data_IF_233332108892
#
_entry.id   IF_233332108892
#
_cell.length_a   1.000
_cell.length_b   1.000
_cell.length_c   1.000
_cell.angle_alpha   90.00
_cell.angle_beta   90.00
_cell.angle_gamma   90.00
#
_symmetry.space_group_name_H-M   'P 1'
#
loop_
_entity.id
_entity.type
_entity.pdbx_description
1 polymer ?
#
# COMPACT_ATOMS: atom_id res chain seq x y z
N UNK A 1 -0.81 -0.55 -23.46
CA UNK A 1 -1.18 0.30 -24.49
C UNK A 1 -2.04 0.50 -25.00
N UNK A 2 -2.49 -0.71 -26.02
CA UNK A 2 -3.73 -0.68 -26.56
C UNK A 2 -5.40 -0.92 -25.39
N UNK A 3 -5.01 -1.28 -24.43
CA UNK A 3 -6.28 -1.05 -23.66
C UNK A 3 -6.24 0.02 -22.99
N UNK A 4 -5.42 0.84 -22.54
CA UNK A 4 -5.68 2.08 -22.60
C UNK A 4 -5.84 3.23 -23.46
N UNK A 5 -5.64 2.84 -24.51
CA UNK A 5 -6.21 3.92 -25.70
C UNK A 5 -7.71 3.75 -25.67
N UNK A 6 -7.80 2.33 -25.72
CA UNK A 6 -9.24 2.14 -26.21
C UNK A 6 -10.46 2.72 -25.32
N UNK A 7 -9.47 2.71 -23.51
CA UNK A 7 -10.03 2.91 -22.54
C UNK A 7 -10.44 4.78 -22.61
N UNK A 8 -9.17 5.48 -23.16
CA UNK A 8 -9.34 7.04 -23.47
C UNK A 8 -10.42 7.29 -24.16
N UNK A 9 -10.16 6.40 -25.59
CA UNK A 9 -11.76 6.74 -26.61
C UNK A 9 -13.00 6.73 -25.88
N UNK A 10 -13.47 5.70 -25.11
CA UNK A 10 -14.22 5.75 -24.33
C UNK A 10 -15.04 6.67 -23.63
N UNK A 11 -13.80 7.39 -22.75
CA UNK A 11 -14.25 8.23 -22.12
C UNK A 11 -14.61 9.52 -22.79
N UNK A 12 -13.57 9.80 -23.75
CA UNK A 12 -13.76 11.19 -24.79
C UNK A 12 -14.98 11.36 -25.03
N UNK A 13 -15.84 10.02 -25.26
CA UNK A 13 -17.37 9.84 -26.12
C UNK A 13 -18.61 10.47 -25.00
N UNK A 14 -18.48 10.84 -23.55
CA UNK A 14 -19.02 10.69 -22.62
C UNK A 14 -18.75 12.76 -22.71
N UNK A 15 -18.09 13.37 -23.29
CA UNK A 15 -18.13 14.87 -22.70
C UNK A 15 -19.05 15.01 -23.14
N UNK A 16 -20.04 15.28 -24.06
CA UNK A 16 -21.17 15.67 -24.38
C UNK A 16 -22.39 16.19 -22.97
N UNK A 17 -21.95 14.88 -22.16
CA UNK A 17 -23.52 15.41 -20.93
C UNK A 17 -22.99 15.67 -19.81
N UNK A 18 -21.48 16.46 -20.24
CA UNK A 18 -21.04 16.77 -18.96
C UNK A 18 -20.05 18.15 -19.20
N UNK A 19 -20.52 18.90 -19.91
CA UNK A 19 -19.75 20.11 -20.46
C UNK A 19 -18.70 20.25 -21.12
N UNK A 20 -18.05 19.27 -22.14
CA UNK A 20 -16.80 19.00 -22.44
C UNK A 20 -15.74 18.24 -21.95
N UNK A 21 -16.51 18.10 -20.43
CA UNK A 21 -15.82 17.10 -19.86
C UNK A 21 -15.93 15.95 -19.61
N UNK A 22 -15.14 14.78 -19.17
CA UNK A 22 -15.41 13.33 -19.14
C UNK A 22 -15.82 13.04 -18.02
N UNK A 23 -15.28 13.77 -16.62
CA UNK A 23 -15.32 13.26 -15.31
C UNK A 23 -16.28 14.33 -14.68
N UNK A 24 -15.60 15.42 -14.83
CA UNK A 24 -15.96 16.22 -13.84
C UNK A 24 -17.24 17.45 -13.96
N UNK A 25 -18.31 17.94 -14.01
CA UNK A 25 -19.19 19.11 -14.18
C UNK A 25 -18.59 20.42 -13.65
N UNK A 26 -18.81 21.02 -14.63
CA UNK A 26 -18.31 22.91 -14.27
C UNK A 26 -18.74 23.24 -12.93
N UNK A 27 -17.57 23.76 -12.30
CA UNK A 27 -17.89 23.75 -10.98
C UNK A 27 -17.60 22.55 -9.94
N UNK A 28 -17.64 21.10 -10.33
CA UNK A 28 -17.56 20.18 -9.54
C UNK A 28 -15.97 20.00 -9.06
N UNK A 29 -16.04 19.51 -8.50
CA UNK A 29 -14.06 18.90 -7.52
C UNK A 29 -14.44 17.61 -8.15
N UNK A 30 -12.75 17.30 -8.12
CA UNK A 30 -12.44 15.44 -8.45
C UNK A 30 -13.23 14.85 -7.30
N UNK A 31 -12.92 15.35 -6.60
CA UNK A 31 -13.44 14.15 -5.24
C UNK A 31 -15.26 14.00 -5.05
N UNK A 32 -15.88 15.45 -5.21
CA UNK A 32 -17.48 15.26 -5.73
C UNK A 32 -18.01 14.57 -6.93
N UNK A 33 -17.33 14.77 -8.02
CA UNK A 33 -17.74 13.88 -9.29
C UNK A 33 -17.07 11.91 -8.81
N UNK A 34 -16.14 11.95 -7.65
CA UNK A 34 -15.93 10.38 -7.71
C UNK A 34 -17.14 10.01 -6.86
N UNK A 35 -17.52 10.89 -5.50
CA UNK A 35 -18.72 10.81 -4.84
C UNK A 35 -19.83 9.99 -5.63
N UNK A 36 -20.21 11.51 -6.27
CA UNK A 36 -21.14 11.25 -7.31
C UNK A 36 -21.58 9.54 -7.79
N UNK A 37 -20.28 9.23 -8.45
CA UNK A 37 -20.68 8.29 -9.31
C UNK A 37 -19.95 6.89 -8.40
N UNK A 38 -19.45 6.74 -6.98
CA UNK A 38 -19.62 5.76 -6.38
C UNK A 38 -20.93 5.18 -6.08
N UNK A 39 -21.10 3.95 -5.79
CA UNK A 39 -22.46 3.33 -5.56
C UNK A 39 -22.42 3.43 -3.99
N UNK A 40 -23.69 4.20 -3.67
CA UNK A 40 -23.99 3.73 -2.17
C UNK A 40 -23.93 2.64 -1.43
N UNK A 41 -24.37 1.74 -1.85
CA UNK A 41 -24.15 0.12 -1.60
C UNK A 41 -22.63 -0.22 -1.71
N UNK A 42 -21.44 0.26 -2.24
CA UNK A 42 -20.16 0.09 -1.90
C UNK A 42 -19.87 0.01 -0.50
N UNK A 43 -19.45 -1.09 0.17
CA UNK A 43 -19.04 -1.44 1.27
C UNK A 43 -18.10 -0.23 1.64
N UNK A 44 -17.05 0.19 0.76
CA UNK A 44 -16.31 1.08 1.10
C UNK A 44 -16.72 2.87 0.76
N UNK A 45 -17.89 3.40 0.97
CA UNK A 45 -18.63 3.99 0.46
C UNK A 45 -18.47 5.40 1.92
N UNK A 46 -18.69 4.87 3.10
CA UNK A 46 -18.26 5.55 3.91
C UNK A 46 -16.96 6.14 3.94
N UNK A 47 -15.99 5.42 4.06
CA UNK A 47 -14.70 5.39 3.57
C UNK A 47 -14.32 6.50 3.02
N UNK A 48 -14.78 6.34 1.88
CA UNK A 48 -14.28 7.59 0.50
C UNK A 48 -14.93 9.22 1.09
N UNK A 49 -16.47 9.17 1.88
CA UNK A 49 -16.97 10.00 2.15
C UNK A 49 -15.92 10.74 3.36
N UNK A 50 -15.56 10.17 4.23
CA UNK A 50 -14.64 10.53 5.56
C UNK A 50 -13.31 10.97 4.89
N UNK A 51 -12.42 10.02 4.15
CA UNK A 51 -11.58 10.52 3.55
C UNK A 51 -11.34 12.33 2.54
N UNK A 52 -12.69 12.13 1.82
CA UNK A 52 -12.63 13.44 0.99
C UNK A 52 -13.29 14.81 1.84
N UNK A 53 -13.69 14.32 2.96
CA UNK A 53 -14.26 15.22 3.90
C UNK A 53 -12.80 15.69 5.31
N UNK A 54 -12.24 15.03 5.64
CA UNK A 54 -10.78 15.02 6.06
C UNK A 54 -10.15 15.97 5.33
N UNK A 55 -9.71 15.39 4.34
CA UNK A 55 -8.79 16.22 2.89
C UNK A 55 -9.25 17.61 2.65
N UNK A 56 -10.77 17.81 2.83
CA UNK A 56 -10.99 19.18 2.50
C UNK A 56 -10.93 19.96 3.94
N UNK A 57 -11.23 19.33 5.06
CA UNK A 57 -10.53 20.24 6.00
C UNK A 57 -9.11 20.51 6.48
N UNK A 58 -8.23 19.47 5.84
CA UNK A 58 -6.90 19.33 6.03
C UNK A 58 -6.51 20.73 5.13
N UNK A 59 -7.33 20.39 4.07
CA UNK A 59 -6.33 21.52 2.93
C UNK A 59 -6.94 23.02 3.00
N UNK A 60 -7.86 22.77 4.15
CA UNK A 60 -8.66 24.42 4.32
C UNK A 60 -7.43 25.04 5.42
N UNK A 61 -6.68 24.40 6.15
CA UNK A 61 -6.14 24.72 7.10
C UNK A 61 -4.74 24.97 6.50
N UNK A 62 -4.59 24.71 4.92
CA UNK A 62 -3.18 24.19 4.88
C UNK A 62 -2.06 25.58 4.78
N UNK A 63 -1.35 25.90 4.93
CA UNK A 63 -0.50 26.79 5.12
C UNK A 63 0.63 27.19 3.80
N UNK A 64 0.54 27.87 3.12
CA UNK A 64 0.93 28.23 1.98
C UNK A 64 2.76 28.40 1.82
N UNK A 65 3.10 27.96 1.11
CA UNK A 65 4.84 27.98 1.00
C UNK A 65 5.52 28.81 -0.22
N UNK A 66 6.32 29.38 0.68
CA UNK A 66 7.17 29.70 -0.82
C UNK A 66 8.22 28.68 -1.54
N UNK A 67 8.75 29.46 -2.70
CA UNK A 67 9.16 28.13 -3.39
C UNK A 67 10.63 27.58 -3.22
N UNK A 68 11.45 28.50 -2.21
CA UNK A 68 12.30 27.91 -1.51
C UNK A 68 12.38 27.67 -0.25
N UNK A 69 11.14 27.57 0.71
CA UNK A 69 10.62 26.81 1.95
C UNK A 69 10.56 25.67 1.55
N UNK A 70 9.46 25.56 -0.08
CA UNK A 70 9.01 24.26 -0.60
C UNK A 70 10.48 23.32 -0.75
N UNK A 71 11.60 23.50 -1.37
CA UNK A 71 12.91 22.74 -2.08
C UNK A 71 13.44 22.76 -0.39
N UNK A 72 13.50 23.57 0.51
CA UNK A 72 14.45 23.23 1.94
C UNK A 72 13.78 22.01 2.23
N UNK A 73 12.63 21.76 2.08
CA UNK A 73 11.22 20.49 2.70
C UNK A 73 12.14 19.20 1.98
N UNK A 74 12.26 19.27 0.56
CA UNK A 74 12.10 18.06 -0.58
C UNK A 74 12.92 17.12 -0.20
N UNK A 75 14.16 17.78 0.51
CA UNK A 75 14.79 16.43 1.14
C UNK A 75 14.21 14.88 2.25
N UNK A 76 13.78 15.95 3.18
CA UNK A 76 13.26 15.49 4.01
C UNK A 76 12.28 14.40 3.72
N UNK A 77 11.02 15.12 2.75
CA UNK A 77 10.09 14.07 2.22
C UNK A 77 10.26 13.44 1.49
N UNK A 78 11.45 13.44 0.79
CA UNK A 78 11.86 12.35 0.30
C UNK A 78 12.54 11.16 0.47
N UNK A 79 13.24 11.40 2.09
CA UNK A 79 13.43 10.52 2.72
C UNK A 79 12.45 9.67 3.46
N UNK A 80 11.56 10.61 4.03
CA UNK A 80 10.36 9.57 4.84
C UNK A 80 9.60 8.75 3.42
N UNK A 81 9.72 9.77 2.26
CA UNK A 81 8.99 8.62 1.60
C UNK A 81 9.93 7.48 1.21
N UNK A 82 10.73 6.99 1.48
CA UNK A 82 11.69 6.06 1.13
C UNK A 82 11.66 5.09 2.13
N UNK A 83 11.40 5.53 3.10
CA UNK A 83 11.08 4.74 4.08
C UNK A 83 9.84 4.22 4.08
N UNK A 84 8.90 5.11 3.86
CA UNK A 84 7.32 4.22 3.77
C UNK A 84 7.05 3.23 2.38
N UNK A 85 8.13 3.66 1.31
CA UNK A 85 8.40 2.66 0.40
C UNK A 85 8.21 1.36 0.85
N UNK A 86 9.93 1.22 1.57
CA UNK A 86 10.67 0.26 2.16
C UNK A 86 9.60 -0.50 3.17
N UNK A 87 8.68 -0.01 3.73
CA UNK A 87 7.50 -0.35 5.01
C UNK A 87 6.15 -0.81 3.95
N UNK A 88 6.12 -0.17 3.06
CA UNK A 88 4.71 -0.78 2.05
C UNK A 88 4.56 -2.09 2.21
N UNK A 89 6.21 -2.88 1.79
CA UNK A 89 5.45 -3.86 1.29
C UNK A 89 4.70 -5.31 2.88
N UNK A 90 5.77 -5.07 3.88
CA UNK A 90 5.42 -5.62 4.94
C UNK A 90 4.10 -5.60 5.95
N UNK A 91 3.37 -3.88 4.82
CA UNK A 91 1.90 -3.65 5.33
C UNK A 91 0.86 -4.64 4.35
N UNK A 92 1.44 -4.78 2.88
CA UNK A 92 0.84 -5.28 2.24
C UNK A 92 0.38 -7.05 2.51
N UNK A 93 1.63 -7.33 2.71
CA UNK A 93 2.28 -9.18 3.39
C UNK A 93 0.98 -9.10 4.31
N UNK A 94 0.96 -7.91 5.38
CA UNK A 94 0.59 -8.17 6.98
C UNK A 94 -1.46 -8.06 6.41
N UNK A 95 -1.71 -7.27 6.06
CA UNK A 95 -3.21 -6.73 6.03
C UNK A 95 -3.83 -7.32 4.76
N UNK A 96 -3.42 -8.05 4.19
CA UNK A 96 -4.06 -9.25 2.90
C UNK A 96 -4.14 -10.95 3.50
N UNK A 97 -5.32 -10.89 4.12
CA UNK A 97 -5.27 -12.22 4.89
C UNK A 97 -5.04 -13.71 3.65
N UNK A 98 -5.00 -13.36 2.53
CA UNK A 98 -4.68 -14.13 1.58
C UNK A 98 -2.84 -13.89 1.97
N UNK A 99 -2.07 -13.29 1.58
CA UNK A 99 -0.35 -13.28 1.29
C UNK A 99 0.01 -13.32 3.24
N UNK A 100 -0.93 -12.90 4.18
CA UNK A 100 -0.42 -13.43 5.49
C UNK A 100 -0.19 -14.80 5.73
N UNK A 101 -1.57 -15.54 5.10
CA UNK A 101 -1.44 -16.90 5.88
C UNK A 101 -0.63 -17.46 5.10
N UNK A 102 -0.12 -17.23 3.83
CA UNK A 102 0.56 -18.01 2.55
C UNK A 102 2.46 -17.76 3.44
N UNK A 103 2.39 -16.52 3.24
CA UNK A 103 3.24 -16.34 4.25
C UNK A 103 4.14 -16.97 5.15
N UNK A 104 3.15 -16.70 6.28
CA UNK A 104 3.00 -17.88 7.64
C UNK A 104 3.46 -19.19 7.35
N UNK A 105 2.78 -19.65 6.65
CA UNK A 105 2.97 -21.32 6.23
C UNK A 105 4.17 -21.14 6.07
N UNK A 106 4.78 -20.67 4.63
CA UNK A 106 6.21 -20.83 4.38
C UNK A 106 6.90 -20.24 5.36
N UNK A 107 6.91 -19.36 6.12
CA UNK A 107 8.24 -19.18 7.04
C UNK A 107 8.32 -20.08 8.07
N UNK A 108 7.05 -20.73 8.66
CA UNK A 108 6.97 -21.57 9.36
C UNK A 108 7.61 -23.13 8.99
N UNK A 109 7.86 -23.21 7.43
CA UNK A 109 7.96 -24.12 6.61
C UNK A 109 9.51 -23.99 6.95
N UNK A 110 10.58 -22.44 6.63
CA UNK A 110 11.71 -22.28 6.60
C UNK A 110 11.98 -22.30 8.07
N UNK A 111 11.75 -22.49 9.12
CA UNK A 111 11.64 -22.50 10.43
C UNK A 111 12.04 -23.54 11.08
N UNK A 112 10.77 -24.77 10.57
CA UNK A 112 10.82 -26.06 10.70
C UNK A 112 11.83 -26.44 10.18
N UNK A 113 12.69 -26.20 9.01
CA UNK A 113 13.57 -27.05 8.04
C UNK A 113 15.26 -26.18 8.58
N UNK A 114 15.12 -25.12 9.02
CA UNK A 114 16.43 -24.57 10.14
C UNK A 114 16.66 -25.33 11.41
N UNK A 115 15.52 -25.94 11.77
CA UNK A 115 15.72 -26.34 13.61
C UNK A 115 15.76 -27.98 13.36
N UNK A 116 15.39 -28.45 12.38
CA UNK A 116 15.90 -29.82 11.59
C UNK A 116 17.28 -29.85 10.86
N UNK A 117 17.76 -28.93 10.62
CA UNK A 117 18.96 -28.76 10.30
C UNK A 117 18.92 -29.60 8.15
N UNK A 118 18.00 -29.29 8.17
CA UNK A 118 17.22 -29.83 6.77
C UNK A 118 17.50 -28.18 5.50
N UNK A 119 17.64 -27.05 6.04
CA UNK A 119 17.59 -26.20 5.45
C UNK A 119 18.93 -26.01 4.60
N UNK A 120 20.10 -26.12 5.06
CA UNK A 120 21.15 -25.99 4.08
C UNK A 120 21.44 -26.66 3.08
N UNK A 121 21.14 -28.25 3.38
CA UNK A 121 20.98 -28.93 2.18
C UNK A 121 19.90 -28.70 1.32
N UNK A 122 18.90 -27.98 1.12
CA UNK A 122 18.39 -27.59 0.35
C UNK A 122 18.49 -26.43 -0.73
N UNK A 123 19.70 -25.29 -0.14
CA UNK A 123 19.76 -23.94 -0.60
C UNK A 123 20.90 -24.83 -1.06
N UNK A 124 22.00 -25.64 -0.78
CA UNK A 124 23.25 -26.12 -1.05
C UNK A 124 22.82 -27.13 -2.82
N UNK A 125 21.48 -27.61 -2.72
CA UNK A 125 21.20 -28.49 -4.09
C UNK A 125 20.33 -27.40 -4.61
N UNK A 126 20.38 -26.24 -4.39
CA UNK A 126 19.41 -24.91 -5.12
C UNK A 126 18.01 -25.85 -5.43
N UNK A 127 17.13 -26.65 -4.67
CA UNK A 127 15.63 -27.08 -4.15
C UNK A 127 14.94 -25.70 -3.61
N UNK A 128 15.93 -24.74 -2.68
CA UNK A 128 15.48 -23.54 -2.26
C UNK A 128 16.65 -22.40 -2.87
N UNK A 129 16.47 -21.15 -3.49
CA UNK A 129 17.17 -19.79 -3.35
C UNK A 129 16.96 -19.15 -2.71
N UNK A 130 17.88 -18.88 -2.26
CA UNK A 130 17.27 -17.32 -1.14
C UNK A 130 18.20 -15.92 -1.55
N UNK A 131 17.89 -14.89 -2.08
CA UNK A 131 18.60 -13.77 -2.57
C UNK A 131 18.16 -12.68 -1.53
N UNK A 132 19.75 -11.97 -1.44
CA UNK A 132 19.20 -10.34 -0.48
C UNK A 132 19.79 -9.48 -1.90
N UNK A 133 18.84 -8.72 -2.35
CA UNK A 133 19.12 -7.96 -3.47
C UNK A 133 19.40 -8.41 -4.46
N UNK A 134 20.96 -8.42 -5.15
CA UNK A 134 21.42 -9.13 -6.14
C UNK A 134 22.37 -9.91 -5.77
N UNK A 135 22.12 -10.73 -4.35
CA UNK A 135 23.58 -11.52 -4.22
C UNK A 135 22.22 -12.76 -3.78
N UNK A 136 22.84 -14.26 -4.27
CA UNK A 136 22.40 -15.54 -3.25
C UNK A 136 22.99 -15.40 -1.64
N UNK A 137 22.23 -15.92 -0.86
CA UNK A 137 22.46 -15.90 0.15
C UNK A 137 23.03 -17.91 0.40
N UNK A 138 23.56 -18.16 1.09
CA UNK A 138 24.11 -19.31 0.60
C UNK A 138 24.05 -20.23 2.35
N UNK A 139 24.10 -19.67 3.18
CA UNK A 139 23.89 -19.69 4.89
C UNK A 139 22.24 -20.18 5.32
N UNK A 140 22.21 -21.09 6.02
CA UNK A 140 20.68 -21.55 6.63
C UNK A 140 20.11 -20.61 7.28
N UNK A 141 21.33 -20.46 8.50
CA UNK A 141 21.30 -19.21 9.54
C UNK A 141 20.92 -18.08 9.32
N UNK A 142 21.56 -17.21 7.91
CA UNK A 142 21.11 -15.63 7.80
C UNK A 142 19.65 -16.42 7.12
N UNK A 143 19.12 -16.87 6.66
CA UNK A 143 17.71 -17.13 5.84
C UNK A 143 16.40 -17.22 7.06
N UNK A 144 17.25 -18.15 7.90
CA UNK A 144 16.10 -18.32 9.12
C UNK A 144 16.43 -16.87 10.01
N UNK A 145 17.26 -16.36 10.13
CA UNK A 145 16.80 -14.48 10.60
C UNK A 145 16.46 -13.95 9.92
N UNK A 146 16.77 -14.11 8.50
CA UNK A 146 15.57 -12.97 7.87
C UNK A 146 14.07 -13.18 8.03
N UNK A 147 13.73 -14.38 7.99
CA UNK A 147 12.15 -14.78 7.95
C UNK A 147 11.98 -14.47 9.21
N UNK A 148 12.16 -14.72 10.43
CA UNK A 148 12.16 -13.85 11.85
C UNK A 148 12.48 -12.38 12.16
N UNK A 149 13.20 -11.99 11.11
CA UNK A 149 13.03 -10.62 10.99
C UNK A 149 12.43 -9.96 9.96
N UNK A 150 11.62 -10.36 8.80
CA UNK A 150 10.36 -10.30 8.40
C UNK A 150 9.23 -10.16 8.83
N UNK A 151 8.63 -11.35 10.21
CA UNK A 151 7.83 -11.31 10.22
C UNK A 151 7.34 -10.13 11.46
N UNK A 152 8.67 -10.10 12.23
CA UNK A 152 8.07 -9.40 13.48
C UNK A 152 8.59 -7.93 12.92
N UNK A 153 8.79 -7.71 11.71
CA UNK A 153 8.56 -6.72 11.25
C UNK A 153 7.15 -5.92 11.02
N UNK A 154 6.79 -7.31 9.69
CA UNK A 154 5.14 -7.11 9.21
C UNK A 154 4.11 -7.37 10.41
N UNK A 155 4.34 -8.06 11.52
CA UNK A 155 2.62 -7.86 12.71
C UNK A 155 3.36 -6.64 13.31
N UNK A 156 4.58 -6.01 13.24
CA UNK A 156 4.38 -4.36 14.05
C UNK A 156 3.57 -3.49 13.47
N UNK A 157 4.12 -3.61 12.03
CA UNK A 157 3.64 -2.38 10.97
C UNK A 157 1.83 -2.99 10.98
N UNK A 158 1.43 -4.40 10.97
CA UNK A 158 0.12 -4.17 10.81
C UNK A 158 -0.71 -3.70 12.34
N UNK A 159 -0.09 -3.90 13.30
CA UNK A 159 -0.51 -3.49 14.14
C UNK A 159 -0.13 -2.09 14.58
N UNK A 160 0.53 -1.32 14.32
CA UNK A 160 0.65 0.23 13.42
C UNK A 160 -0.38 0.68 12.99
N UNK A 161 -0.58 0.01 11.64
CA UNK A 161 -1.89 0.45 10.72
C UNK A 161 -3.11 0.27 11.29
N UNK A 162 -3.76 -1.17 12.26
CA UNK A 162 -4.64 -0.77 12.97
C UNK A 162 -5.08 -0.06 14.06
N UNK A 163 -4.22 0.23 14.99
CA UNK A 163 -4.31 1.44 15.69
C UNK A 163 -4.27 2.59 15.37
N UNK A 164 -4.36 3.25 14.14
CA UNK A 164 -4.72 4.29 13.49
C UNK A 164 -5.94 4.17 13.01
N UNK A 165 -6.82 3.20 13.11
CA UNK A 165 -8.18 3.21 12.69
C UNK A 165 -9.02 4.37 13.09
N UNK A 166 -9.21 5.18 11.99
CA UNK A 166 -10.46 6.21 12.36
C UNK A 166 -11.43 5.48 13.34
N UNK A 167 -11.77 6.64 14.32
CA UNK A 167 -12.99 6.61 15.09
C UNK A 167 -14.39 6.86 14.59
N UNK A 168 -14.20 7.44 13.61
CA UNK A 168 -15.35 7.90 12.90
C UNK A 168 -15.83 6.62 12.19
N UNK A 169 -14.99 5.78 11.98
CA UNK A 169 -15.64 4.31 11.00
C UNK A 169 -16.24 2.92 12.40
N UNK A 170 -16.19 3.39 13.54
CA UNK A 170 -16.41 2.64 14.47
C UNK A 170 -17.60 2.71 15.31
N UNK A 171 -18.29 4.19 14.94
CA UNK A 171 -20.02 4.20 15.49
C UNK A 171 -20.82 3.78 14.47
N UNK A 172 -20.52 2.71 13.91
CA UNK A 172 -21.52 2.07 13.32
C UNK A 172 -21.32 0.42 13.61
N UNK A 173 -21.64 -0.15 14.59
CA UNK A 173 -21.89 -1.32 14.84
C UNK A 173 -23.45 -1.66 15.67
#
# INVERSE_FOLDING_TARGET
AAAFEAFTQVLESRKEGLGGSWFAAPGETSADAFLRRLKTSDPAYEIYKAYAAEHAEKWQGATALTMEAAIAEMPEIERKYKLECAEYGNVVFGLSDEFASAGKLEAEQIAKLADVGKLQPQLDSSALVAIDGMSKVTTASQVAKFVEEFEASKDKAVDSVLATKLPALEKKK
#
